data_IF_758133035157
#
_entry.id   IF_758133035157
#
_cell.length_a   1.000
_cell.length_b   1.000
_cell.length_c   1.000
_cell.angle_alpha   90.00
_cell.angle_beta   90.00
_cell.angle_gamma   90.00
#
_symmetry.space_group_name_H-M   'P 1'
#
loop_
_entity.id
_entity.type
_entity.pdbx_description
1 polymer ?
#
# COMPACT_ATOMS: atom_id res chain seq x y z
N UNK A 1 -29.58 3.71 24.38
CA UNK A 1 -28.88 4.93 24.83
C UNK A 1 -29.07 6.53 23.16
N UNK A 2 -29.78 7.11 23.54
CA UNK A 2 -29.82 8.33 22.33
C UNK A 2 -28.68 9.33 22.71
N UNK A 3 -27.98 8.69 21.75
CA UNK A 3 -26.74 9.98 21.51
C UNK A 3 -27.35 11.34 21.55
N UNK A 4 -26.77 12.48 22.23
CA UNK A 4 -27.64 13.62 22.38
C UNK A 4 -26.25 14.05 21.92
N UNK A 5 -26.69 15.30 20.95
CA UNK A 5 -25.89 15.72 20.28
C UNK A 5 -25.51 16.61 21.03
N UNK A 6 -24.28 17.25 22.17
CA UNK A 6 -24.15 18.22 22.68
C UNK A 6 -24.53 19.60 22.32
N UNK A 7 -25.53 20.42 22.92
CA UNK A 7 -26.11 22.15 22.36
C UNK A 7 -25.18 23.02 22.91
N UNK A 8 -24.06 22.85 22.92
CA UNK A 8 -22.75 24.02 22.80
C UNK A 8 -22.42 23.85 21.27
N UNK A 9 -22.58 22.73 21.10
CA UNK A 9 -21.75 22.22 19.31
C UNK A 9 -23.20 22.75 18.16
N UNK A 10 -24.54 22.57 18.68
CA UNK A 10 -25.40 23.29 18.23
C UNK A 10 -25.41 24.86 17.82
N UNK A 11 -25.40 25.17 19.40
CA UNK A 11 -25.72 27.00 19.17
C UNK A 11 -24.26 27.48 18.29
N UNK A 12 -22.89 26.53 17.89
CA UNK A 12 -22.26 27.04 17.51
C UNK A 12 -22.04 26.58 16.09
N UNK A 13 -23.23 26.81 15.08
CA UNK A 13 -23.41 26.93 13.87
C UNK A 13 -24.17 28.13 13.82
N UNK A 14 -24.08 28.78 12.57
CA UNK A 14 -24.71 30.24 12.44
C UNK A 14 -26.69 29.74 11.63
N UNK A 15 -27.50 30.67 12.43
CA UNK A 15 -28.82 30.17 12.03
C UNK A 15 -29.11 30.90 10.61
N UNK A 16 -28.94 30.11 9.92
CA UNK A 16 -28.82 30.21 8.38
C UNK A 16 -30.33 29.44 7.79
N UNK A 17 -31.45 30.00 6.56
CA UNK A 17 -32.16 29.25 5.88
C UNK A 17 -31.80 28.77 4.85
N UNK A 18 -30.46 29.19 3.96
CA UNK A 18 -29.67 28.94 3.53
C UNK A 18 -28.60 27.76 3.40
N UNK A 19 -29.14 26.54 3.12
CA UNK A 19 -28.31 25.49 3.32
C UNK A 19 -26.95 25.36 2.62
N UNK A 20 -26.42 26.39 1.74
CA UNK A 20 -25.58 26.62 1.17
C UNK A 20 -24.50 26.96 2.03
N UNK A 21 -24.91 27.86 2.71
CA UNK A 21 -24.22 29.19 3.81
C UNK A 21 -24.04 28.42 5.09
N UNK A 22 -25.16 27.01 5.15
CA UNK A 22 -24.37 25.96 6.50
C UNK A 22 -23.43 25.10 6.31
N UNK A 23 -23.98 24.23 5.31
CA UNK A 23 -22.77 23.89 4.93
C UNK A 23 -21.61 24.05 4.77
N UNK A 24 -20.99 25.31 4.07
CA UNK A 24 -19.72 26.17 3.98
C UNK A 24 -19.62 26.84 5.67
N UNK A 25 -20.33 27.08 6.46
CA UNK A 25 -19.52 27.04 7.45
C UNK A 25 -19.45 25.87 8.31
N UNK A 26 -20.11 24.81 8.53
CA UNK A 26 -19.60 23.18 8.70
C UNK A 26 -18.24 22.96 8.44
N UNK A 27 -18.25 23.32 7.21
CA UNK A 27 -16.94 22.75 6.16
C UNK A 27 -15.73 23.55 6.79
N UNK A 28 -16.25 24.92 6.96
CA UNK A 28 -14.67 26.24 7.64
C UNK A 28 -14.51 25.42 9.52
N UNK A 29 -15.54 25.39 9.89
CA UNK A 29 -15.44 24.67 11.19
C UNK A 29 -14.68 23.24 11.26
N UNK A 30 -15.00 22.61 10.55
CA UNK A 30 -14.48 21.22 10.63
C UNK A 30 -13.59 21.36 9.32
N UNK A 31 -12.92 21.89 8.93
CA UNK A 31 -11.52 21.98 7.93
C UNK A 31 -10.19 21.58 8.38
N UNK A 32 -9.99 20.29 7.98
CA UNK A 32 -8.88 19.91 8.63
C UNK A 32 -7.94 20.87 8.14
N UNK A 33 -7.29 21.45 8.98
CA UNK A 33 -5.90 22.05 8.19
C UNK A 33 -4.95 21.88 6.93
N UNK A 34 -5.02 21.92 5.99
CA UNK A 34 -3.65 21.63 4.86
C UNK A 34 -2.65 21.25 5.76
N UNK A 35 -2.34 22.23 6.60
CA UNK A 35 -0.72 22.43 7.23
C UNK A 35 -0.67 20.68 8.60
N UNK A 36 -1.99 20.83 9.11
CA UNK A 36 -1.55 19.25 9.55
C UNK A 36 -2.48 18.14 8.90
N UNK A 37 -2.98 18.08 8.28
CA UNK A 37 -2.81 16.96 7.04
C UNK A 37 -1.73 16.71 6.55
N UNK A 38 -0.68 17.55 5.64
CA UNK A 38 0.46 17.24 5.76
C UNK A 38 1.30 16.75 7.14
N UNK A 39 1.68 17.68 8.16
CA UNK A 39 2.38 16.94 8.82
C UNK A 39 1.66 15.47 8.81
N UNK A 40 0.46 15.08 9.59
CA UNK A 40 0.22 13.60 9.19
C UNK A 40 1.06 12.71 8.61
N UNK A 41 0.58 12.92 7.19
CA UNK A 41 1.05 12.07 5.99
C UNK A 41 2.40 12.29 5.94
N UNK A 42 3.40 12.89 6.49
CA UNK A 42 5.04 13.27 6.32
C UNK A 42 5.02 12.38 7.74
N UNK A 43 4.41 12.33 8.85
CA UNK A 43 4.95 11.30 9.79
C UNK A 43 4.28 9.61 9.36
N UNK A 44 3.28 9.65 8.96
CA UNK A 44 2.99 8.31 8.45
C UNK A 44 4.15 8.05 7.30
N UNK A 45 4.32 8.82 6.04
CA UNK A 45 5.58 8.17 5.56
C UNK A 45 7.17 8.01 5.86
N UNK A 46 7.21 8.65 7.05
CA UNK A 46 8.74 8.38 7.69
C UNK A 46 8.41 7.57 9.12
N UNK A 47 7.02 6.96 8.99
CA UNK A 47 7.48 5.65 10.46
C UNK A 47 7.03 4.58 9.86
N UNK A 48 6.54 4.51 8.21
CA UNK A 48 5.93 3.85 7.80
C UNK A 48 6.89 2.25 7.03
N UNK A 49 6.88 1.19 7.62
CA UNK A 49 7.94 0.02 7.11
C UNK A 49 7.15 -1.11 6.87
N UNK A 50 8.03 -1.68 5.77
CA UNK A 50 7.56 -3.09 5.33
C UNK A 50 7.65 -4.07 6.51
N UNK A 51 6.27 -4.94 6.67
CA UNK A 51 6.18 -5.46 7.88
C UNK A 51 6.43 -6.90 7.74
N UNK A 52 6.74 -7.30 6.34
CA UNK A 52 6.67 -8.79 5.65
C UNK A 52 5.44 -9.68 6.07
N UNK A 53 4.42 -8.51 6.29
CA UNK A 53 2.65 -9.72 6.30
C UNK A 53 2.02 -9.00 5.13
N UNK A 54 2.05 -8.38 4.31
CA UNK A 54 1.59 -8.14 2.56
C UNK A 54 2.46 -8.43 2.06
N UNK A 55 1.88 -8.16 0.46
CA UNK A 55 2.70 -8.04 -0.83
C UNK A 55 3.67 -6.91 -0.72
N UNK A 56 4.76 -6.79 -1.16
CA UNK A 56 5.69 -5.60 -1.44
C UNK A 56 5.00 -4.18 -2.52
N UNK A 57 4.27 -4.95 -3.10
CA UNK A 57 3.61 -4.12 -4.70
C UNK A 57 2.23 -3.48 -3.59
N UNK A 58 1.42 -4.18 -2.51
CA UNK A 58 0.60 -3.11 -1.64
C UNK A 58 1.49 -2.54 -1.09
N UNK A 59 2.97 -2.35 -0.52
CA UNK A 59 3.58 -1.92 0.65
C UNK A 59 3.61 -0.13 -0.30
N UNK A 60 4.41 -0.72 -1.74
CA UNK A 60 4.69 0.00 -2.14
C UNK A 60 3.68 1.05 -3.43
N UNK A 61 2.14 0.75 -3.38
CA UNK A 61 0.80 1.35 -3.54
C UNK A 61 0.67 2.38 -2.21
N UNK A 62 0.66 1.72 -1.50
CA UNK A 62 0.44 3.15 -0.18
C UNK A 62 1.43 3.72 0.01
N UNK A 63 2.71 3.60 -0.10
CA UNK A 63 3.87 4.69 -0.18
C UNK A 63 3.37 5.73 -1.02
N UNK A 64 3.00 5.34 -2.54
CA UNK A 64 2.86 6.62 -3.61
C UNK A 64 1.36 6.83 -3.24
N UNK A 65 0.32 6.46 -2.76
CA UNK A 65 -0.99 7.43 -2.18
C UNK A 65 -0.58 8.00 -1.28
N UNK A 66 0.36 8.07 -0.61
CA UNK A 66 0.48 9.14 0.89
C UNK A 66 1.28 10.29 -0.24
N UNK A 67 2.68 10.26 -1.05
CA UNK A 67 3.01 11.16 -1.54
C UNK A 67 1.79 11.65 -2.66
N UNK A 68 1.03 11.22 -3.55
CA UNK A 68 0.21 11.50 -4.14
C UNK A 68 -0.81 12.51 -3.69
N UNK A 69 -0.73 12.21 -2.18
CA UNK A 69 -2.05 13.22 -1.16
C UNK A 69 -0.79 14.32 -1.08
N UNK A 70 0.17 14.24 -0.82
CA UNK A 70 1.51 15.18 -0.44
C UNK A 70 1.43 16.12 -1.23
N UNK A 71 1.38 15.70 -2.57
CA UNK A 71 1.50 16.59 -3.86
C UNK A 71 0.14 17.11 -4.20
N UNK A 72 -1.19 16.72 -3.48
CA UNK A 72 -2.06 17.76 -3.73
C UNK A 72 -2.30 18.84 -2.97
N UNK A 73 -1.33 18.34 -1.76
CA UNK A 73 -1.06 19.66 -0.74
C UNK A 73 -0.36 20.77 -0.97
N UNK A 74 0.15 20.75 -2.20
CA UNK A 74 2.02 21.41 -2.58
C UNK A 74 2.88 20.61 -2.16
N UNK A 75 2.77 19.72 -1.53
CA UNK A 75 4.38 19.36 -1.44
C UNK A 75 4.96 18.37 -2.37
N UNK A 76 5.71 18.55 -2.80
CA UNK A 76 6.53 17.97 -4.03
C UNK A 76 7.44 17.00 -3.34
N UNK A 77 7.60 15.56 -3.10
CA UNK A 77 8.72 14.78 -2.55
C UNK A 77 9.49 14.05 -3.95
N UNK A 78 11.05 14.58 -3.98
CA UNK A 78 11.48 13.71 -5.16
C UNK A 78 11.64 12.72 -4.76
N UNK A 79 11.77 11.25 -6.12
CA UNK A 79 11.10 10.06 -6.50
C UNK A 79 12.55 9.22 -5.39
N UNK A 80 13.64 10.26 -5.76
CA UNK A 80 14.76 9.56 -4.77
C UNK A 80 14.66 9.07 -3.57
N UNK A 81 13.69 10.40 -2.62
CA UNK A 81 12.99 10.41 -1.07
C UNK A 81 12.45 9.56 -0.73
N UNK A 82 10.82 9.11 -2.01
CA UNK A 82 10.36 7.92 -1.92
C UNK A 82 11.23 6.60 -2.09
N UNK A 83 12.11 6.24 -2.93
CA UNK A 83 12.87 5.24 -3.09
C UNK A 83 13.63 4.80 -1.46
N UNK A 84 14.56 5.92 -0.80
CA UNK A 84 14.91 5.74 0.29
C UNK A 84 14.08 5.30 1.34
N UNK A 85 13.08 5.79 1.72
CA UNK A 85 11.82 5.77 2.73
C UNK A 85 11.78 4.43 2.67
N UNK A 86 11.59 3.96 1.31
CA UNK A 86 10.84 2.66 1.45
C UNK A 86 12.00 1.22 1.45
N UNK A 87 13.11 1.57 1.05
CA UNK A 87 14.17 0.73 1.39
C UNK A 87 14.93 0.92 2.47
N UNK A 88 14.59 1.90 3.45
CA UNK A 88 14.76 2.00 4.78
C UNK A 88 14.47 1.80 5.87
N UNK A 89 12.93 1.10 5.51
CA UNK A 89 12.49 -0.27 6.45
C UNK A 89 13.42 -1.48 6.83
N UNK A 90 13.42 -1.17 8.12
CA UNK A 90 14.11 -2.47 8.70
C UNK A 90 13.89 -3.64 8.21
N UNK A 91 14.76 -4.28 6.98
CA UNK A 91 14.85 -5.69 6.86
C UNK A 91 15.37 -6.24 8.11
N UNK A 92 14.88 -6.14 9.36
CA UNK A 92 15.08 -6.61 10.65
C UNK A 92 14.83 -7.65 10.60
N UNK A 93 16.60 -8.81 10.28
CA UNK A 93 16.73 -10.42 10.82
C UNK A 93 15.83 -11.55 10.95
N UNK A 94 14.58 -11.22 10.80
CA UNK A 94 13.38 -12.03 11.11
C UNK A 94 12.28 -11.77 9.74
N UNK A 95 12.87 -12.58 8.88
CA UNK A 95 12.43 -12.59 7.37
C UNK A 95 11.54 -14.08 7.39
N UNK A 96 10.17 -13.96 8.07
CA UNK A 96 9.18 -15.14 8.06
C UNK A 96 9.43 -15.45 6.70
N UNK A 97 9.71 -17.15 6.36
CA UNK A 97 9.23 -17.34 4.88
C UNK A 97 7.96 -17.85 4.81
N UNK A 98 7.28 -16.94 3.72
CA UNK A 98 5.87 -17.68 4.00
C UNK A 98 5.51 -19.02 3.78
N UNK A 99 6.39 -20.08 2.83
CA UNK A 99 6.26 -21.37 2.45
C UNK A 99 6.33 -22.41 3.55
N UNK A 100 7.36 -21.98 4.97
CA UNK A 100 8.22 -22.21 5.70
C UNK A 100 6.94 -22.17 7.38
N UNK A 101 6.28 -20.77 6.56
CA UNK A 101 6.07 -20.03 8.29
C UNK A 101 7.04 -20.01 9.15
N UNK A 102 8.97 -20.23 9.22
CA UNK A 102 9.49 -19.86 9.81
C UNK A 102 10.78 -19.03 9.36
N UNK A 103 10.94 -18.35 10.65
CA UNK A 103 12.12 -17.05 10.26
C UNK A 103 13.55 -17.74 9.69
N UNK A 104 13.74 -16.42 9.22
CA UNK A 104 15.39 -16.36 8.80
C UNK A 104 16.00 -17.14 7.72
N UNK A 105 14.89 -16.85 6.93
CA UNK A 105 15.54 -17.35 5.40
C UNK A 105 14.60 -16.47 4.13
N UNK A 106 15.54 -16.39 3.33
CA UNK A 106 14.91 -16.13 2.20
C UNK A 106 14.09 -17.27 1.29
N UNK A 107 13.13 -16.39 0.69
CA UNK A 107 12.43 -17.79 0.01
C UNK A 107 13.29 -18.34 -1.50
N UNK A 108 14.70 -18.10 -1.78
CA UNK A 108 15.09 -18.67 -2.82
C UNK A 108 16.14 -20.05 -1.55
N UNK A 109 16.30 -19.57 -0.34
CA UNK A 109 16.69 -20.79 0.64
C UNK A 109 16.07 -21.66 1.48
N UNK A 110 14.16 -21.19 0.89
CA UNK A 110 13.64 -22.14 1.57
C UNK A 110 13.27 -24.03 0.93
N UNK A 111 13.61 -25.19 1.33
CA UNK A 111 13.59 -26.41 1.12
C UNK A 111 12.29 -26.19 0.95
N UNK A 112 10.93 -25.88 1.44
CA UNK A 112 9.69 -26.07 1.00
C UNK A 112 9.29 -25.43 -0.40
N UNK A 113 9.54 -24.09 -1.06
CA UNK A 113 9.42 -23.47 -1.64
C UNK A 113 10.46 -24.36 -2.65
N UNK A 114 11.47 -24.55 -2.71
CA UNK A 114 12.41 -25.90 -3.74
C UNK A 114 11.47 -27.40 -4.38
N UNK A 115 11.05 -27.85 -2.92
CA UNK A 115 9.69 -29.11 -3.17
C UNK A 115 8.94 -28.70 -4.00
N UNK A 116 8.26 -27.86 -4.11
CA UNK A 116 7.23 -27.42 -4.51
C UNK A 116 7.37 -26.83 -5.73
N UNK A 117 8.36 -26.23 -5.63
CA UNK A 117 9.09 -25.83 -7.37
C UNK A 117 8.97 -26.98 -8.36
N UNK A 118 9.79 -28.33 -7.77
CA UNK A 118 10.49 -29.55 -8.27
C UNK A 118 8.38 -30.47 -8.09
N UNK A 119 8.22 -30.10 -7.25
CA UNK A 119 6.72 -30.90 -7.62
C UNK A 119 5.88 -30.18 -8.86
N UNK A 120 6.07 -29.14 -9.08
CA UNK A 120 5.18 -28.37 -10.01
C UNK A 120 6.00 -28.66 -11.62
N UNK A 121 7.31 -29.27 -11.64
CA UNK A 121 7.84 -29.13 -12.77
C UNK A 121 7.36 -30.53 -12.81
N UNK A 122 7.42 -31.65 -12.13
CA UNK A 122 6.88 -32.90 -12.30
C UNK A 122 5.49 -33.19 -12.87
N UNK A 123 4.21 -32.39 -12.36
CA UNK A 123 3.32 -32.26 -12.77
C UNK A 123 2.62 -32.30 -14.21
N UNK A 124 3.66 -31.68 -15.21
CA UNK A 124 3.79 -32.41 -16.82
C UNK A 124 2.88 -30.85 -17.46
N UNK A 125 2.63 -29.80 -16.15
CA UNK A 125 1.95 -28.73 -16.80
C UNK A 125 2.93 -27.65 -17.26
N UNK A 126 3.05 -27.59 -18.65
CA UNK A 126 3.91 -26.94 -19.46
C UNK A 126 3.89 -25.49 -19.20
N UNK A 127 3.85 -24.81 -17.88
CA UNK A 127 3.52 -23.45 -17.49
C UNK A 127 4.66 -23.13 -16.65
N UNK A 128 5.44 -21.78 -17.52
CA UNK A 128 6.62 -21.09 -16.94
C UNK A 128 5.83 -20.29 -15.68
N UNK A 129 6.95 -20.55 -15.08
CA UNK A 129 6.44 -19.82 -13.04
C UNK A 129 7.07 -18.41 -13.52
N UNK A 130 6.69 -17.53 -13.87
CA UNK A 130 7.34 -15.90 -14.09
C UNK A 130 7.82 -15.82 -12.82
N UNK A 131 9.17 -15.31 -12.32
CA UNK A 131 8.79 -14.78 -11.03
C UNK A 131 9.08 -13.09 -11.29
N UNK A 132 8.41 -12.38 -10.60
CA UNK A 132 8.09 -10.98 -10.59
C UNK A 132 8.39 -10.97 -9.62
N UNK A 133 9.03 -9.65 -8.91
CA UNK A 133 9.48 -9.49 -7.60
C UNK A 133 8.55 -9.44 -6.58
N UNK A 134 7.34 -9.74 -6.49
CA UNK A 134 6.76 -10.39 -4.94
C UNK A 134 5.31 -11.32 -5.48
N UNK A 135 5.00 -11.48 -7.40
CA UNK A 135 3.85 -12.25 -7.59
C UNK A 135 4.17 -13.60 -8.40
N UNK A 136 4.17 -14.87 -7.91
CA UNK A 136 4.27 -15.88 -9.00
C UNK A 136 3.01 -15.72 -9.74
N UNK A 137 2.99 -15.48 -10.67
CA UNK A 137 1.52 -16.02 -11.70
C UNK A 137 2.28 -17.33 -12.63
N UNK A 138 1.47 -17.60 -12.56
CA UNK A 138 1.34 -19.47 -13.20
C UNK A 138 0.62 -18.90 -14.39
N UNK A 139 1.69 -19.22 -15.58
CA UNK A 139 1.41 -18.60 -17.00
C UNK A 139 1.78 -19.82 -17.80
N UNK A 140 0.78 -19.82 -19.15
CA UNK A 140 1.14 -21.09 -20.05
C UNK A 140 2.40 -20.76 -20.40
N UNK A 141 3.17 -21.82 -21.09
CA UNK A 141 4.22 -21.63 -21.51
C UNK A 141 3.88 -21.28 -23.47
N UNK A 142 3.27 -20.79 -23.70
CA UNK A 142 2.93 -20.51 -24.89
C UNK A 142 1.90 -19.05 -24.65
N UNK A 143 1.65 -18.86 -23.84
CA UNK A 143 1.26 -17.13 -23.37
C UNK A 143 2.83 -16.32 -23.14
N UNK A 144 2.78 -15.30 -24.16
CA UNK A 144 3.73 -14.10 -24.75
C UNK A 144 3.43 -13.13 -22.98
N UNK A 145 4.02 -12.51 -22.44
CA UNK A 145 4.09 -11.54 -21.85
C UNK A 145 4.70 -10.01 -21.93
N UNK A 146 3.71 -9.37 -22.56
CA UNK A 146 4.06 -7.79 -22.33
C UNK A 146 4.12 -7.35 -21.22
N UNK A 147 4.89 -7.07 -20.61
CA UNK A 147 5.63 -5.98 -19.37
C UNK A 147 5.26 -4.53 -19.80
N UNK A 148 4.27 -4.06 -19.35
CA UNK A 148 4.00 -2.45 -19.20
C UNK A 148 4.12 -1.55 -18.02
N UNK A 149 5.24 -2.56 -16.72
CA UNK A 149 4.57 -1.79 -15.49
C UNK A 149 4.16 -1.58 -14.61
N UNK A 150 2.85 -1.65 -14.80
CA UNK A 150 1.64 -1.60 -13.93
C UNK A 150 0.82 -2.99 -14.05
N UNK A 151 0.57 -3.49 -15.56
CA UNK A 151 -0.34 -4.90 -15.48
C UNK A 151 0.70 -5.73 -16.14
N UNK A 152 0.48 -6.98 -15.58
CA UNK A 152 0.59 -8.70 -16.79
C UNK A 152 -0.23 -8.67 -17.34
N UNK A 153 -0.67 -8.45 -18.54
CA UNK A 153 -1.28 -9.10 -19.73
C UNK A 153 -1.05 -10.19 -20.09
N UNK A 154 -1.83 -11.47 -19.86
CA UNK A 154 -1.60 -12.36 -20.20
C UNK A 154 -2.84 -12.97 -21.68
N UNK A 155 -2.06 -12.66 -22.61
CA UNK A 155 -2.16 -13.37 -23.78
C UNK A 155 -1.99 -14.60 -24.13
N UNK A 156 -3.53 -15.41 -23.92
CA UNK A 156 -3.49 -16.92 -23.89
C UNK A 156 -3.78 -17.14 -25.53
#
# INVERSE_FOLDING_TARGET
MNKSIREHLVSAFPETNNAKEFFHAVRQRYQVFDKFEASNLMSDLASRKYNNSGGVREYILEMVNIQSRLKNLEISLPDSYMVHTSLDSPLDKEVICYFSKKLGHKRRECANFQAWLEMKKLEGNSLALVCFESNLVNVSINSWCLDNGANVHVVI
#
